data_IF_463081593121
#
_entry.id   IF_463081593121
#
_cell.length_a   1.000
_cell.length_b   1.000
_cell.length_c   1.000
_cell.angle_alpha   90.00
_cell.angle_beta   90.00
_cell.angle_gamma   90.00
#
_symmetry.space_group_name_H-M   'P 1'
#
loop_
_entity.id
_entity.type
_entity.pdbx_description
1 polymer ?
#
# COMPACT_ATOMS: atom_id res chain seq x y z
N UNK A 1 -1.29 5.25 4.21
CA UNK A 1 -0.21 4.68 3.43
C UNK A 1 -0.46 4.93 1.79
N UNK A 2 -1.48 4.57 1.37
CA UNK A 2 -1.52 4.69 0.07
C UNK A 2 -1.62 6.12 -1.02
N UNK A 3 -2.39 7.10 -0.08
CA UNK A 3 -2.64 8.25 -0.37
C UNK A 3 -1.53 9.57 -0.18
N UNK A 4 -0.65 8.87 1.06
CA UNK A 4 0.52 10.09 1.27
C UNK A 4 1.48 9.27 1.70
N UNK A 5 2.10 8.34 2.67
CA UNK A 5 3.05 7.67 3.16
C UNK A 5 3.60 7.11 1.63
N UNK A 6 2.83 5.85 0.65
CA UNK A 6 3.80 5.33 0.08
C UNK A 6 4.39 6.22 -1.38
N UNK A 7 3.26 7.55 -1.75
CA UNK A 7 3.68 8.24 -2.83
C UNK A 7 4.99 8.97 -2.28
N UNK A 8 5.43 9.71 -1.24
CA UNK A 8 6.43 10.37 -0.53
C UNK A 8 7.72 9.06 0.19
N UNK A 9 7.46 8.36 0.42
CA UNK A 9 8.32 7.57 0.70
C UNK A 9 9.00 7.22 -1.03
N UNK A 10 8.19 6.97 -1.78
CA UNK A 10 8.58 6.48 -3.40
C UNK A 10 9.71 7.62 -4.09
N UNK A 11 8.76 9.02 -3.86
CA UNK A 11 9.66 10.01 -4.59
C UNK A 11 11.14 10.94 -3.35
N UNK A 12 10.39 10.19 -2.61
CA UNK A 12 12.53 10.50 -1.22
C UNK A 12 13.26 9.50 -2.16
N UNK A 13 12.96 8.20 -2.11
CA UNK A 13 13.85 7.36 -2.55
C UNK A 13 14.56 7.29 -4.07
N UNK A 14 13.23 8.08 -4.92
CA UNK A 14 13.85 8.17 -6.19
C UNK A 14 14.56 9.56 -6.31
N UNK A 15 14.67 10.88 -5.60
CA UNK A 15 14.97 11.93 -5.71
C UNK A 15 16.31 11.98 -4.65
N UNK A 16 16.56 10.90 -3.99
CA UNK A 16 18.02 10.71 -2.95
C UNK A 16 18.91 9.75 -3.82
N UNK A 17 18.47 8.97 -4.30
CA UNK A 17 18.96 7.79 -5.58
C UNK A 17 19.16 8.67 -7.36
N UNK A 18 18.71 9.28 -7.09
CA UNK A 18 18.91 10.21 -8.90
C UNK A 18 17.92 9.57 -9.71
N UNK A 19 17.25 8.44 -9.61
CA UNK A 19 16.62 7.17 -10.13
C UNK A 19 15.08 7.26 -10.69
N UNK A 20 14.84 7.46 -11.97
CA UNK A 20 13.63 7.46 -12.80
C UNK A 20 12.16 6.62 -11.91
N UNK A 21 12.65 5.21 -12.09
CA UNK A 21 12.45 4.19 -11.33
C UNK A 21 12.41 3.42 -9.99
N UNK A 22 11.68 2.57 -9.39
CA UNK A 22 12.31 1.51 -8.48
C UNK A 22 11.62 0.51 -8.87
N UNK A 23 11.82 -0.18 -8.11
CA UNK A 23 10.93 -1.94 -7.76
C UNK A 23 10.95 -1.76 -6.63
N UNK A 24 9.52 -2.08 -6.15
CA UNK A 24 8.86 -2.19 -4.89
C UNK A 24 8.57 -3.54 -4.82
N UNK A 25 8.90 -4.02 -3.43
CA UNK A 25 8.30 -5.53 -2.83
C UNK A 25 7.48 -5.22 -1.78
N UNK A 26 6.24 -6.14 -1.98
CA UNK A 26 5.46 -5.16 -0.55
C UNK A 26 5.16 -7.12 -0.16
N UNK A 27 4.71 -6.95 1.32
CA UNK A 27 4.58 -7.76 2.07
C UNK A 27 2.89 -7.50 2.24
N UNK A 28 1.52 -8.51 2.42
CA UNK A 28 0.62 -8.32 2.95
C UNK A 28 -0.15 -6.62 2.81
N UNK A 29 -0.33 -6.06 4.06
CA UNK A 29 -0.83 -4.92 3.91
C UNK A 29 0.06 -3.88 2.69
N UNK A 30 1.36 -4.06 2.85
CA UNK A 30 2.11 -3.18 2.19
C UNK A 30 1.82 -3.82 0.20
N UNK A 31 1.10 -4.87 0.27
CA UNK A 31 0.80 -4.77 -0.68
C UNK A 31 -0.80 -4.05 -1.20
N UNK A 32 -1.32 -4.03 -0.71
CA UNK A 32 -2.90 -3.04 -0.61
C UNK A 32 -2.60 -1.73 -0.61
N UNK A 33 -1.27 -1.44 -0.14
CA UNK A 33 -1.42 0.14 -0.12
C UNK A 33 -0.50 0.24 -1.75
N UNK A 34 0.12 -0.28 -1.91
CA UNK A 34 0.88 -0.67 -3.37
C UNK A 34 -0.51 -0.76 -4.42
N UNK A 35 -1.57 -1.57 -4.12
CA UNK A 35 -2.52 -2.03 -5.45
C UNK A 35 -3.44 -0.41 -5.33
N UNK A 36 -3.93 0.20 -4.18
CA UNK A 36 -4.24 1.22 -3.82
C UNK A 36 -4.46 2.61 -4.59
N UNK A 37 -2.67 2.96 -4.16
CA UNK A 37 -1.62 3.86 -4.83
C UNK A 37 -1.68 3.65 -6.45
N UNK A 38 -1.64 2.15 -7.23
CA UNK A 38 -1.27 2.19 -8.43
C UNK A 38 -2.59 2.26 -9.15
N UNK A 39 -3.81 2.38 -8.47
CA UNK A 39 -5.02 2.37 -8.99
C UNK A 39 -5.71 3.44 -8.93
N UNK A 40 -5.20 4.60 -7.96
CA UNK A 40 -6.23 5.76 -7.38
C UNK A 40 -4.96 7.18 -8.19
N UNK A 41 -3.62 6.42 -8.22
CA UNK A 41 -2.98 7.63 -8.76
C UNK A 41 -1.83 7.04 -10.06
N UNK A 42 -2.60 6.89 -10.96
CA UNK A 42 -1.76 6.41 -12.15
C UNK A 42 -0.68 6.82 -12.87
N UNK A 43 -0.29 8.10 -12.12
CA UNK A 43 0.73 8.84 -12.60
C UNK A 43 2.57 7.84 -11.73
N UNK A 44 1.84 7.17 -10.26
CA UNK A 44 3.01 6.20 -10.16
C UNK A 44 3.61 5.26 -10.87
N UNK A 45 2.58 4.68 -11.76
CA UNK A 45 3.05 3.60 -12.65
C UNK A 45 4.14 3.72 -13.28
N UNK A 46 3.95 5.01 -13.51
CA UNK A 46 5.88 5.39 -14.76
C UNK A 46 6.81 5.59 -13.37
N UNK A 47 6.76 5.42 -12.16
CA UNK A 47 7.64 5.35 -11.20
C UNK A 47 7.91 4.13 -10.66
N UNK A 48 7.09 3.58 -11.15
CA UNK A 48 7.34 1.59 -10.35
C UNK A 48 7.40 0.91 -11.76
N UNK A 49 8.95 0.41 -11.69
CA UNK A 49 9.52 -1.05 -12.69
C UNK A 49 9.14 -2.06 -12.40
N UNK A 50 9.26 -2.51 -11.26
CA UNK A 50 8.04 -3.90 -10.80
C UNK A 50 8.00 -3.81 -9.74
N UNK A 51 6.43 -4.66 -9.48
CA UNK A 51 6.17 -4.57 -7.96
C UNK A 51 5.95 -5.96 -8.12
N UNK A 52 6.92 -6.58 -6.83
CA UNK A 52 6.51 -8.17 -6.55
C UNK A 52 5.55 -7.72 -4.90
N UNK A 53 4.37 -8.44 -5.24
CA UNK A 53 3.74 -8.78 -4.34
C UNK A 53 3.69 -10.24 -3.54
N UNK A 54 4.40 -10.28 -2.29
CA UNK A 54 4.13 -11.05 -1.48
C UNK A 54 2.99 -11.45 -0.35
N UNK A 55 2.52 -11.88 -0.53
CA UNK A 55 1.11 -12.71 0.28
C UNK A 55 0.03 -11.69 0.30
N UNK A 56 -0.79 -11.26 -0.90
CA UNK A 56 -1.07 -10.32 -1.68
C UNK A 56 -2.23 -10.02 -0.61
N UNK A 57 -2.98 -9.27 -0.57
CA UNK A 57 -4.05 -8.22 0.08
C UNK A 57 -4.65 -7.40 -0.88
N UNK A 58 -5.73 -7.33 -1.81
CA UNK A 58 -6.66 -6.87 -2.13
C UNK A 58 -8.03 -7.12 -1.81
N UNK A 59 -8.45 -7.71 -1.34
CA UNK A 59 -9.55 -7.94 -0.72
C UNK A 59 -9.68 -9.07 1.29
N UNK A 60 -10.14 -8.50 2.01
CA UNK A 60 -9.98 -9.28 3.45
C UNK A 60 -11.62 -10.24 3.54
N UNK A 61 -12.56 -10.29 1.91
CA UNK A 61 -13.56 -11.13 2.47
C UNK A 61 -13.43 -12.98 2.51
N UNK A 62 -12.77 -13.52 2.17
CA UNK A 62 -12.48 -14.46 2.77
C UNK A 62 -11.24 -15.40 3.91
N UNK A 63 -10.82 -14.40 4.62
CA UNK A 63 -10.21 -14.53 5.45
C UNK A 63 -10.99 -15.31 6.66
N UNK A 64 -9.75 -16.41 6.99
CA UNK A 64 -10.52 -17.31 8.07
C UNK A 64 -9.17 -17.35 9.71
N UNK A 65 -8.49 -16.48 9.29
CA UNK A 65 -7.69 -16.10 10.43
C UNK A 65 -8.14 -15.34 11.59
N UNK A 66 -7.84 -15.20 12.45
CA UNK A 66 -8.19 -13.98 13.66
C UNK A 66 -8.43 -12.89 13.69
N UNK A 67 -7.48 -12.44 12.52
CA UNK A 67 -7.96 -11.30 11.77
C UNK A 67 -9.13 -9.99 11.23
N UNK A 68 -10.04 -11.86 11.02
CA UNK A 68 -11.20 -11.39 10.65
C UNK A 68 -12.45 -10.59 11.77
N UNK A 69 -12.15 -10.71 12.88
CA UNK A 69 -12.77 -10.35 13.79
C UNK A 69 -12.67 -8.88 14.35
N UNK A 70 -11.62 -8.34 13.59
CA UNK A 70 -11.02 -6.67 13.44
C UNK A 70 -11.91 -6.31 12.28
N UNK A 71 -12.84 -7.13 11.77
CA UNK A 71 -13.45 -6.14 10.54
C UNK A 71 -14.67 -5.26 11.04
N UNK A 72 -15.72 -5.54 12.00
CA UNK A 72 -16.63 -4.96 12.20
C UNK A 72 -15.83 -3.54 12.86
N UNK A 73 -14.87 -3.26 13.16
CA UNK A 73 -14.29 -2.12 14.13
C UNK A 73 -13.71 -1.37 13.18
N UNK A 74 -13.60 -1.79 12.13
CA UNK A 74 -12.14 -1.12 11.09
C UNK A 74 -12.62 0.68 10.49
N UNK A 75 -13.62 1.33 11.04
CA UNK A 75 -14.27 2.58 10.96
C UNK A 75 -13.95 2.73 12.15
N UNK A 76 -14.32 2.13 13.84
CA UNK A 76 -13.36 3.06 15.02
C UNK A 76 -12.62 3.43 15.13
N UNK A 77 -11.40 2.13 14.65
CA UNK A 77 -9.93 1.88 14.42
C UNK A 77 -9.82 3.03 13.69
N UNK A 78 -10.04 3.52 12.34
CA UNK A 78 -10.04 4.39 11.53
C UNK A 78 -9.83 5.82 12.28
N UNK A 79 -11.16 5.76 12.70
CA UNK A 79 -11.34 7.00 13.69
C UNK A 79 -10.77 7.47 14.68
N UNK A 80 -10.17 6.63 15.81
CA UNK A 80 -9.16 6.99 16.53
C UNK A 80 -8.00 7.37 16.03
N UNK A 81 -7.06 6.42 14.81
CA UNK A 81 -5.71 6.56 14.20
C UNK A 81 -5.77 8.10 13.96
N UNK A 82 -6.92 8.55 12.95
CA UNK A 82 -6.54 9.86 12.47
C UNK A 82 -7.27 10.99 13.14
N UNK A 83 -7.85 11.13 14.73
CA UNK A 83 -8.20 12.00 15.38
C UNK A 83 -6.87 12.11 17.01
#
# INVERSE_FOLDING_TARGET
>A
MAEYDLPAMIDYVLNVTNENQLAYVGHSQGTTAAFALLSEKPEYNKKMKLFIALAPVASGTYISSAVRFLAPFAKDLQNFIID
#
